data_IF_484779109758
#
_entry.id   IF_484779109758
#
_cell.length_a   1.000
_cell.length_b   1.000
_cell.length_c   1.000
_cell.angle_alpha   90.00
_cell.angle_beta   90.00
_cell.angle_gamma   90.00
#
_symmetry.space_group_name_H-M   'P 1'
#
loop_
_entity.id
_entity.type
_entity.pdbx_description
1 polymer ?
#
# COMPACT_ATOMS: atom_id res chain seq x y z
N UNK A 1 16.92 -22.13 68.38
CA UNK A 1 18.05 -21.68 68.97
C UNK A 1 19.43 -21.25 69.02
N UNK A 2 19.73 -20.01 68.19
CA UNK A 2 21.32 -20.19 67.73
C UNK A 2 21.99 -18.70 67.80
N UNK A 3 22.67 -18.62 68.54
CA UNK A 3 23.04 -16.58 68.79
C UNK A 3 23.65 -16.36 67.75
N UNK A 4 24.02 -15.26 67.41
CA UNK A 4 24.30 -14.33 66.75
C UNK A 4 26.17 -14.12 67.20
N UNK A 5 27.05 -13.92 66.58
CA UNK A 5 28.35 -13.60 66.98
C UNK A 5 28.74 -12.78 65.42
N UNK A 6 28.84 -11.71 65.20
CA UNK A 6 29.55 -10.53 64.59
C UNK A 6 31.36 -10.56 64.20
N UNK A 7 31.42 -10.75 62.79
CA UNK A 7 32.62 -10.90 62.49
C UNK A 7 33.05 -9.97 61.40
N UNK A 8 33.54 -8.81 61.10
CA UNK A 8 34.38 -7.93 60.52
C UNK A 8 35.64 -8.70 59.85
N UNK A 9 35.68 -8.58 58.67
CA UNK A 9 37.25 -8.77 58.05
C UNK A 9 37.26 -8.00 56.64
N UNK A 10 38.84 -7.67 56.47
CA UNK A 10 38.75 -6.07 55.21
C UNK A 10 39.49 -6.86 54.50
N UNK A 11 39.13 -6.63 52.92
CA UNK A 11 39.13 -6.66 51.80
C UNK A 11 39.59 -5.75 50.67
N UNK A 12 41.23 -5.98 50.11
CA UNK A 12 42.17 -4.63 49.79
C UNK A 12 41.60 -3.87 48.90
N UNK A 13 42.19 -2.50 48.46
CA UNK A 13 41.64 -1.60 47.68
C UNK A 13 43.12 -2.07 46.94
N UNK A 14 42.63 -2.12 44.96
CA UNK A 14 43.76 -1.68 44.27
C UNK A 14 43.23 -0.67 42.81
N UNK A 15 44.29 0.08 43.37
CA UNK A 15 43.96 1.88 42.46
C UNK A 15 44.44 1.43 41.50
N UNK A 16 43.84 1.29 39.99
CA UNK A 16 44.15 1.18 38.41
C UNK A 16 43.91 2.49 38.66
N UNK A 17 45.10 3.20 38.08
CA UNK A 17 44.68 4.71 37.17
C UNK A 17 44.32 4.55 35.95
N UNK A 18 43.11 5.13 35.32
CA UNK A 18 42.66 5.52 33.93
C UNK A 18 42.49 7.14 34.28
N UNK A 19 43.49 7.32 32.82
CA UNK A 19 43.54 9.00 32.70
C UNK A 19 42.05 9.62 32.01
N UNK A 20 42.33 10.88 32.20
CA UNK A 20 41.11 11.34 31.91
C UNK A 20 40.54 11.24 30.39
N UNK A 21 39.38 10.48 30.06
CA UNK A 21 38.58 10.52 29.02
C UNK A 21 37.97 11.35 28.46
N UNK A 22 38.62 12.72 27.77
CA UNK A 22 38.43 13.78 26.76
C UNK A 22 36.53 13.24 26.45
N UNK A 23 35.64 14.01 27.54
CA UNK A 23 34.38 13.47 27.25
C UNK A 23 33.83 15.08 26.09
N UNK A 24 34.58 15.01 24.91
CA UNK A 24 34.11 16.22 23.89
C UNK A 24 32.70 15.83 23.89
N UNK A 25 31.80 16.43 24.39
CA UNK A 25 30.75 16.85 24.54
C UNK A 25 30.28 18.29 23.24
N UNK A 26 30.69 17.63 22.30
CA UNK A 26 29.92 18.25 20.88
C UNK A 26 28.17 19.00 21.36
N UNK A 27 28.35 20.07 21.35
CA UNK A 27 27.10 20.84 22.12
C UNK A 27 26.00 20.50 20.81
N UNK A 28 24.65 20.15 21.43
CA UNK A 28 24.05 19.66 20.67
C UNK A 28 23.07 21.35 19.68
N UNK A 29 23.86 20.76 18.39
CA UNK A 29 22.78 22.03 18.05
C UNK A 29 21.49 22.28 18.41
N UNK A 30 21.33 23.62 18.90
CA UNK A 30 19.86 23.91 19.10
C UNK A 30 19.00 23.69 18.16
N UNK A 31 18.17 22.35 18.15
CA UNK A 31 16.92 22.25 18.12
C UNK A 31 15.85 23.56 17.43
N UNK A 32 16.50 23.48 16.20
CA UNK A 32 14.41 24.87 16.51
C UNK A 32 13.43 23.66 16.73
N UNK A 33 12.55 24.14 17.58
CA UNK A 33 11.52 23.88 17.85
C UNK A 33 10.35 23.55 16.84
N UNK A 34 10.46 21.66 16.03
CA UNK A 34 9.70 21.30 15.16
C UNK A 34 8.38 20.75 15.84
N UNK A 35 7.61 21.36 15.84
CA UNK A 35 6.27 21.16 16.33
C UNK A 35 5.52 19.69 15.35
N UNK A 36 6.50 18.28 15.57
CA UNK A 36 5.62 17.39 14.44
C UNK A 36 5.07 16.36 15.62
N UNK A 37 3.69 16.58 15.12
CA UNK A 37 2.75 14.90 15.43
C UNK A 37 3.25 14.19 14.83
N UNK A 38 4.29 13.44 15.72
CA UNK A 38 5.43 12.41 15.07
C UNK A 38 4.42 11.11 15.01
N UNK A 39 4.11 10.48 13.59
CA UNK A 39 4.36 10.44 12.35
C UNK A 39 3.13 9.76 12.09
N UNK A 40 2.17 10.30 11.74
CA UNK A 40 0.75 9.49 10.92
C UNK A 40 1.42 8.74 9.92
N UNK A 41 1.08 7.75 9.14
CA UNK A 41 1.28 7.56 7.75
C UNK A 41 -0.31 7.81 7.53
N UNK A 42 -0.64 7.99 6.25
CA UNK A 42 -1.46 8.40 5.83
C UNK A 42 -1.58 7.57 4.39
N UNK A 43 -2.73 6.94 4.23
CA UNK A 43 -2.87 6.83 2.78
C UNK A 43 -2.99 7.19 1.90
N UNK A 44 -2.28 7.04 0.54
CA UNK A 44 -2.01 8.21 -0.58
C UNK A 44 -3.30 8.32 -1.17
N UNK A 45 -3.03 9.93 -1.61
CA UNK A 45 -3.94 10.83 -2.08
C UNK A 45 -3.29 10.94 -3.50
N UNK A 46 -4.95 10.63 -4.58
CA UNK A 46 -4.86 10.87 -5.96
C UNK A 46 -5.76 11.83 -6.86
N UNK A 47 -4.85 13.01 -7.46
CA UNK A 47 -4.83 14.55 -7.40
C UNK A 47 -6.67 14.53 -7.94
N UNK A 48 -7.08 13.68 -9.05
CA UNK A 48 -8.49 14.18 -9.18
C UNK A 48 -9.75 12.97 -8.77
N UNK A 49 -8.92 11.61 -8.51
CA UNK A 49 -9.91 10.69 -8.65
C UNK A 49 -9.94 10.50 -6.78
N UNK A 50 -9.24 10.59 -5.97
CA UNK A 50 -9.35 10.71 -4.80
C UNK A 50 -8.53 11.48 -3.77
N UNK A 51 -8.59 12.91 -4.13
CA UNK A 51 -7.70 14.03 -3.86
C UNK A 51 -7.35 13.96 -2.18
N UNK A 52 -8.39 13.20 -1.49
CA UNK A 52 -8.48 13.56 0.05
C UNK A 52 -7.76 12.18 0.63
N UNK A 53 -7.47 11.43 -0.01
CA UNK A 53 -7.29 10.15 -0.02
C UNK A 53 -8.57 8.89 0.22
N UNK A 54 -8.66 7.70 1.14
CA UNK A 54 -9.59 7.37 1.21
C UNK A 54 -11.26 7.61 1.24
N UNK A 55 -11.75 7.40 0.87
CA UNK A 55 -13.56 7.90 0.66
C UNK A 55 -13.78 7.74 1.93
N UNK A 56 -15.27 8.55 1.85
CA UNK A 56 -15.87 8.60 3.08
C UNK A 56 -17.37 8.39 2.47
N UNK A 57 -17.76 7.23 1.69
CA UNK A 57 -19.30 7.84 1.22
C UNK A 57 -20.10 6.89 2.94
N UNK A 58 -21.25 7.72 2.46
CA UNK A 58 -21.77 7.74 3.36
C UNK A 58 -22.96 6.91 3.95
N UNK A 59 -23.63 6.48 4.53
CA UNK A 59 -24.25 5.32 4.44
C UNK A 59 -26.31 5.73 4.76
N UNK A 60 -26.16 7.46 4.87
CA UNK A 60 -27.73 7.78 5.37
C UNK A 60 -27.90 7.89 4.23
N UNK A 61 -27.35 8.83 3.00
CA UNK A 61 -27.66 8.86 2.28
C UNK A 61 -28.74 8.44 0.69
N UNK A 62 -28.65 7.12 1.05
CA UNK A 62 -29.22 5.97 0.27
C UNK A 62 -30.44 5.96 1.07
N UNK A 63 -30.83 5.90 2.39
CA UNK A 63 -32.13 5.18 3.22
C UNK A 63 -31.69 3.81 3.21
N UNK A 64 -30.68 3.35 3.21
CA UNK A 64 -30.43 1.89 2.73
C UNK A 64 -30.16 1.22 4.60
N UNK A 65 -31.58 1.16 4.85
CA UNK A 65 -32.04 0.35 5.87
C UNK A 65 -32.75 -0.94 5.92
N UNK A 66 -33.04 -1.57 6.64
CA UNK A 66 -33.85 -2.87 7.37
C UNK A 66 -34.06 -2.89 8.69
N UNK A 67 -34.93 -4.30 8.65
CA UNK A 67 -35.36 -4.49 9.78
C UNK A 67 -35.58 -5.22 11.01
N UNK A 68 -34.78 -5.01 12.01
CA UNK A 68 -34.46 -6.21 13.08
C UNK A 68 -35.10 -6.14 14.29
N UNK A 69 -35.05 -7.32 14.82
CA UNK A 69 -35.95 -7.89 16.38
C UNK A 69 -35.24 -6.53 17.52
N UNK A 70 -36.28 -5.59 18.31
CA UNK A 70 -36.14 -4.94 18.95
C UNK A 70 -35.44 -5.82 20.40
N UNK A 71 -35.22 -6.89 20.46
CA UNK A 71 -34.94 -7.79 21.80
C UNK A 71 -35.86 -8.26 22.52
N UNK A 72 -37.26 -8.60 22.19
CA UNK A 72 -38.33 -9.62 22.33
C UNK A 72 -37.97 -10.85 21.90
N UNK A 73 -37.49 -11.06 20.74
CA UNK A 73 -37.10 -12.49 20.11
C UNK A 73 -38.50 -13.18 19.12
N UNK A 74 -38.93 -12.11 18.28
CA UNK A 74 -40.38 -12.21 17.67
C UNK A 74 -40.59 -11.33 16.49
N UNK A 75 -40.45 -11.69 15.54
CA UNK A 75 -40.53 -10.71 14.28
C UNK A 75 -42.13 -10.31 14.59
N UNK A 76 -42.19 -8.69 15.00
CA UNK A 76 -43.69 -8.44 14.66
C UNK A 76 -43.86 -7.30 12.84
N UNK A 77 -43.10 -7.71 12.31
CA UNK A 77 -42.98 -6.37 11.48
C UNK A 77 -43.68 -7.51 10.22
N UNK A 78 -44.21 -6.49 9.10
CA UNK A 78 -44.43 -7.54 7.64
C UNK A 78 -43.82 -6.68 6.57
N UNK A 79 -43.19 -7.66 5.41
CA UNK A 79 -42.46 -7.36 4.32
C UNK A 79 -43.90 -6.32 3.69
N UNK A 80 -43.10 -5.52 3.18
CA UNK A 80 -43.83 -4.57 1.92
C UNK A 80 -43.45 -4.29 0.68
N UNK A 81 -44.05 -3.96 -0.31
CA UNK A 81 -42.94 -3.60 -1.66
C UNK A 81 -42.18 -4.79 -2.23
N UNK A 82 -41.00 -4.47 -2.79
CA UNK A 82 -39.87 -5.92 -3.05
C UNK A 82 -39.20 -6.48 -1.76
N UNK A 83 -39.43 -5.88 -1.05
CA UNK A 83 -38.96 -6.28 0.87
C UNK A 83 -38.86 -7.52 1.07
N UNK A 84 -37.82 -8.10 1.84
CA UNK A 84 -37.38 -9.63 1.69
C UNK A 84 -38.23 -9.82 3.39
N UNK A 85 -38.98 -10.40 3.27
CA UNK A 85 -39.28 -11.23 4.76
C UNK A 85 -38.52 -12.26 5.13
N UNK A 86 -37.51 -11.85 5.92
CA UNK A 86 -36.76 -13.24 6.53
C UNK A 86 -37.40 -13.96 7.21
N UNK A 87 -37.72 -13.70 8.53
CA UNK A 87 -38.66 -14.35 9.42
C UNK A 87 -40.13 -14.23 9.34
N UNK A 88 -40.79 -14.99 9.11
CA UNK A 88 -42.17 -14.70 9.31
C UNK A 88 -43.10 -14.07 10.41
N UNK A 89 -44.00 -13.23 10.25
CA UNK A 89 -44.20 -12.39 11.21
C UNK A 89 -45.05 -13.34 12.41
N UNK A 90 -44.57 -12.79 13.45
CA UNK A 90 -44.35 -13.56 14.72
C UNK A 90 -44.13 -14.93 14.98
N UNK A 91 -42.82 -15.20 14.30
CA UNK A 91 -41.83 -16.17 14.58
C UNK A 91 -40.98 -15.68 15.44
N UNK A 92 -40.35 -16.74 15.60
CA UNK A 92 -39.04 -16.39 16.73
C UNK A 92 -37.67 -16.19 15.67
N UNK A 93 -37.27 -15.00 16.23
CA UNK A 93 -35.92 -14.10 15.91
C UNK A 93 -34.97 -15.26 16.49
N UNK A 94 -33.94 -14.88 15.78
CA UNK A 94 -32.30 -15.80 16.54
C UNK A 94 -31.33 -14.38 16.95
N UNK A 95 -31.47 -14.33 18.42
CA UNK A 95 -30.70 -13.57 18.92
C UNK A 95 -29.09 -13.51 18.55
N UNK A 96 -28.72 -14.29 17.88
CA UNK A 96 -27.38 -14.11 17.03
C UNK A 96 -27.09 -13.90 15.72
N UNK A 97 -28.77 -13.87 15.26
CA UNK A 97 -29.31 -12.89 13.82
C UNK A 97 -30.54 -12.33 13.82
N UNK A 98 -30.81 -11.33 14.08
CA UNK A 98 -31.53 -10.58 14.47
C UNK A 98 -32.12 -10.05 13.51
N UNK A 99 -32.03 -10.19 11.88
CA UNK A 99 -32.71 -10.04 11.03
C UNK A 99 -34.35 -10.54 10.66
N UNK A 100 -35.05 -9.47 10.20
CA UNK A 100 -36.63 -9.61 10.08
C UNK A 100 -36.57 -9.16 8.96
N UNK A 101 -36.40 -8.25 8.11
CA UNK A 101 -36.84 -7.91 6.59
C UNK A 101 -35.63 -6.67 5.89
N UNK A 102 -35.21 -7.42 4.90
CA UNK A 102 -34.53 -6.45 3.99
C UNK A 102 -34.91 -5.73 2.98
N UNK A 103 -34.71 -4.83 2.38
CA UNK A 103 -35.05 -3.85 1.23
C UNK A 103 -35.04 -4.62 -0.01
N UNK A 104 -34.71 -5.47 -0.18
CA UNK A 104 -35.21 -5.93 -1.48
C UNK A 104 -33.83 -5.63 -2.33
N UNK A 105 -34.62 -6.07 -3.76
CA UNK A 105 -33.48 -5.91 -5.25
C UNK A 105 -33.03 -4.38 -5.58
N UNK A 106 -34.12 -3.45 -4.99
CA UNK A 106 -33.78 -1.93 -5.40
C UNK A 106 -33.34 -1.30 -3.85
N UNK A 107 -32.81 -1.89 -2.95
CA UNK A 107 -32.23 -1.58 -2.10
C UNK A 107 -32.32 -0.23 -1.05
N UNK A 108 -33.76 -0.23 -1.23
CA UNK A 108 -34.48 0.84 -0.81
C UNK A 108 -36.04 0.31 0.71
N UNK A 109 -35.84 0.69 1.65
CA UNK A 109 -37.27 0.04 2.76
C UNK A 109 -38.43 0.10 1.98
N UNK A 110 -39.22 -0.24 1.96
CA UNK A 110 -40.21 0.23 1.96
C UNK A 110 -41.83 -0.07 3.20
N UNK A 111 -41.04 -1.35 3.80
CA UNK A 111 -41.38 -1.65 5.41
C UNK A 111 -41.24 -0.50 6.67
N UNK A 112 -42.57 -0.48 7.13
CA UNK A 112 -42.10 0.00 8.48
C UNK A 112 -42.07 -1.09 9.81
N UNK A 113 -41.28 -0.64 10.62
CA UNK A 113 -41.09 -1.57 12.28
C UNK A 113 -42.81 -1.53 12.82
N UNK A 114 -43.25 -2.28 13.53
CA UNK A 114 -43.59 -2.99 14.34
C UNK A 114 -43.78 -3.80 15.65
N UNK A 115 -44.48 -3.60 16.52
CA UNK A 115 -44.07 -3.46 17.97
C UNK A 115 -42.40 -3.01 18.62
N UNK A 116 -41.94 -3.73 19.01
CA UNK A 116 -40.09 -3.30 19.33
C UNK A 116 -39.59 -3.77 18.47
N UNK A 117 -39.76 -4.53 17.27
CA UNK A 117 -38.88 -4.06 16.01
C UNK A 117 -38.46 -2.63 15.75
N UNK A 118 -37.01 -2.82 15.13
CA UNK A 118 -36.30 -1.37 14.84
C UNK A 118 -36.15 -1.55 13.08
N UNK A 119 -35.47 0.42 12.72
CA UNK A 119 -34.77 0.34 11.94
C UNK A 119 -33.32 0.18 11.79
N UNK A 120 -32.74 -0.35 11.28
CA UNK A 120 -31.16 -0.16 11.36
C UNK A 120 -30.44 0.35 9.77
N UNK A 121 -29.32 0.89 9.62
CA UNK A 121 -28.56 1.29 8.78
C UNK A 121 -27.98 -0.26 8.52
N UNK A 122 -27.85 -1.05 7.08
CA UNK A 122 -27.33 -1.92 6.88
C UNK A 122 -26.02 -2.59 5.76
N UNK A 123 -25.11 -1.17 4.97
CA UNK A 123 -24.31 -1.20 4.06
C UNK A 123 -23.29 -0.72 4.74
N UNK A 124 -22.87 -0.85 5.25
CA UNK A 124 -21.62 -0.79 6.03
C UNK A 124 -20.83 -1.38 5.29
N UNK A 125 -20.35 -2.45 5.15
CA UNK A 125 -19.76 -3.79 4.21
C UNK A 125 -19.49 -3.58 3.02
N UNK A 126 -20.60 -2.83 1.97
CA UNK A 126 -20.63 -2.89 1.13
C UNK A 126 -19.99 -1.36 0.64
N UNK A 127 -20.22 -0.63 1.29
CA UNK A 127 -19.58 1.00 1.31
C UNK A 127 -18.25 0.78 1.51
N UNK A 128 -18.07 0.40 3.02
CA UNK A 128 -16.23 0.34 2.90
C UNK A 128 -15.67 -1.04 1.46
N UNK A 129 -16.17 -1.55 1.39
CA UNK A 129 -15.93 -2.68 0.36
C UNK A 129 -15.47 -1.28 -0.71
N UNK A 130 -16.82 -0.21 -1.38
CA UNK A 130 -16.24 0.57 -2.27
C UNK A 130 -15.48 1.16 -2.18
N UNK A 131 -15.48 2.00 -0.68
CA UNK A 131 -14.71 2.76 -0.54
C UNK A 131 -12.70 2.26 -0.72
N UNK A 132 -12.62 0.81 -0.80
CA UNK A 132 -11.30 0.56 -0.27
C UNK A 132 -10.93 0.57 -2.45
N UNK A 133 -12.39 -0.17 -3.23
CA UNK A 133 -11.84 -0.16 -4.78
C UNK A 133 -11.79 1.00 -5.25
N UNK A 134 -12.57 1.96 -4.84
CA UNK A 134 -13.03 3.41 -5.32
C UNK A 134 -10.82 4.22 -5.36
N UNK A 135 -10.45 3.89 -4.07
CA UNK A 135 -9.20 4.31 -3.83
C UNK A 135 -7.95 3.55 -4.63
N UNK A 136 -8.13 2.12 -4.57
CA UNK A 136 -7.43 1.74 -6.02
C UNK A 136 -7.76 1.87 -6.91
N UNK A 137 -8.67 2.37 -7.58
CA UNK A 137 -9.24 2.27 -9.07
C UNK A 137 -8.61 3.99 -9.16
N UNK A 138 -8.33 4.85 -8.29
CA UNK A 138 -7.86 6.07 -8.25
C UNK A 138 -6.54 6.12 -8.78
N UNK A 139 -5.75 5.12 -7.49
CA UNK A 139 -4.38 4.90 -7.78
C UNK A 139 -3.64 4.58 -9.55
N UNK A 140 -4.35 3.87 -10.29
CA UNK A 140 -3.64 3.86 -11.67
C UNK A 140 -4.67 4.36 -12.51
N UNK A 141 -5.49 5.61 -12.26
CA UNK A 141 -5.95 6.37 -13.07
C UNK A 141 -4.60 7.33 -13.60
N UNK A 142 -4.96 7.99 -14.75
CA UNK A 142 -4.20 9.14 -15.48
C UNK A 142 -4.43 10.41 -14.48
N UNK A 143 -3.28 10.46 -13.64
CA UNK A 143 -3.00 11.59 -13.09
C UNK A 143 -3.07 12.90 -13.09
N UNK A 144 -3.23 12.99 -14.79
CA UNK A 144 -3.57 14.29 -15.79
C UNK A 144 -4.96 14.60 -16.08
N UNK A 145 -5.64 13.62 -16.44
CA UNK A 145 -7.16 13.15 -16.76
C UNK A 145 -8.18 14.39 -15.89
N UNK A 146 -9.28 13.68 -16.27
CA UNK A 146 -10.55 13.79 -15.42
C UNK A 146 -11.69 13.10 -14.98
N UNK A 147 -12.09 13.01 -13.87
CA UNK A 147 -13.47 12.24 -13.91
C UNK A 147 -14.31 12.60 -14.84
N UNK A 148 -14.65 11.42 -15.85
CA UNK A 148 -15.42 11.92 -17.08
C UNK A 148 -15.43 11.62 -18.37
N UNK A 149 -13.66 12.03 -18.54
CA UNK A 149 -13.43 12.46 -19.75
C UNK A 149 -13.23 11.10 -20.89
N UNK A 150 -13.09 9.86 -20.05
CA UNK A 150 -13.41 8.10 -20.71
C UNK A 150 -12.13 7.94 -20.90
N UNK A 151 -10.84 8.34 -20.06
CA UNK A 151 -9.40 7.99 -20.30
C UNK A 151 -9.07 7.20 -19.31
N UNK A 152 -9.87 6.91 -18.25
CA UNK A 152 -10.15 5.85 -16.92
C UNK A 152 -9.65 4.64 -18.08
N UNK A 153 -8.18 4.04 -17.00
CA UNK A 153 -7.80 2.61 -17.84
C UNK A 153 -7.90 1.70 -17.15
N UNK A 154 -8.13 2.33 -15.65
CA UNK A 154 -8.16 1.25 -14.61
C UNK A 154 -9.83 0.33 -14.52
N UNK A 155 -10.52 -0.80 -14.52
CA UNK A 155 -11.63 -1.15 -15.09
C UNK A 155 -12.17 -1.18 -13.57
N UNK A 156 -11.65 -1.63 -11.73
CA UNK A 156 -12.32 -1.65 -10.62
C UNK A 156 -13.15 -0.93 -10.09
N UNK A 157 -13.78 0.38 -10.35
CA UNK A 157 -14.75 0.70 -10.65
C UNK A 157 -15.55 1.00 -12.25
N UNK A 158 -16.51 0.73 -12.64
CA UNK A 158 -17.46 1.18 -13.77
C UNK A 158 -18.35 2.36 -13.63
N UNK A 159 -18.56 2.60 -14.95
CA UNK A 159 -19.79 4.05 -14.96
C UNK A 159 -20.73 3.04 -14.75
N UNK A 160 -21.56 3.27 -13.64
CA UNK A 160 -22.73 2.45 -13.57
C UNK A 160 -24.43 3.45 -14.08
N UNK A 161 -24.26 4.07 -15.26
CA UNK A 161 -25.17 5.15 -15.41
C UNK A 161 -25.08 6.54 -14.40
N UNK A 162 -24.14 7.04 -14.22
CA UNK A 162 -24.01 8.38 -13.56
C UNK A 162 -22.75 9.03 -14.64
N UNK A 163 -22.97 8.48 -15.46
CA UNK A 163 -21.72 9.32 -16.76
C UNK A 163 -20.15 9.30 -16.40
N UNK A 164 -19.94 8.76 -15.52
CA UNK A 164 -17.98 8.63 -14.78
C UNK A 164 -18.44 7.53 -13.56
N UNK A 165 -17.32 7.15 -13.62
CA UNK A 165 -16.82 5.63 -12.67
C UNK A 165 -16.31 6.63 -11.32
N UNK A 166 -15.67 7.93 -11.42
CA UNK A 166 -15.47 8.02 -10.40
C UNK A 166 -16.05 9.76 -10.21
N UNK A 167 -17.72 9.46 -10.70
CA UNK A 167 -18.52 10.66 -9.88
C UNK A 167 -19.01 10.45 -8.83
N UNK A 168 -19.06 11.48 -7.93
CA UNK A 168 -19.61 11.34 -6.77
C UNK A 168 -21.26 11.01 -6.36
N UNK A 169 -21.73 10.88 -7.70
CA UNK A 169 -23.55 10.80 -8.25
C UNK A 169 -23.28 8.53 -8.84
N UNK A 170 -22.54 8.18 -8.93
CA UNK A 170 -21.95 6.67 -8.89
C UNK A 170 -21.81 5.99 -8.17
N UNK A 171 -21.13 6.78 -6.85
CA UNK A 171 -21.12 6.14 -5.47
C UNK A 171 -21.92 5.38 -4.97
N UNK A 172 -23.35 5.89 -4.64
CA UNK A 172 -24.69 5.10 -4.62
C UNK A 172 -25.04 4.08 -5.11
N UNK A 173 -24.78 4.24 -6.38
CA UNK A 173 -24.70 2.78 -7.44
C UNK A 173 -23.98 1.76 -7.37
N UNK A 174 -22.41 2.18 -7.60
CA UNK A 174 -21.88 1.32 -7.07
C UNK A 174 -21.46 0.48 -5.77
N UNK A 175 -22.58 1.29 -4.65
CA UNK A 175 -22.72 0.55 -3.35
C UNK A 175 -23.78 -0.07 -3.72
N UNK A 176 -25.00 0.07 -4.36
CA UNK A 176 -26.12 -0.75 -4.08
C UNK A 176 -25.69 -2.02 -5.13
N UNK A 177 -24.86 -2.17 -6.07
CA UNK A 177 -24.46 -3.26 -6.66
C UNK A 177 -23.82 -4.31 -6.28
N UNK A 178 -22.62 -3.30 -4.89
CA UNK A 178 -21.93 -4.34 -4.03
C UNK A 178 -22.78 -5.27 -3.36
N UNK A 179 -24.03 -3.96 -2.35
CA UNK A 179 -24.77 -4.74 -1.70
C UNK A 179 -25.48 -5.65 -2.28
N UNK A 180 -26.29 -5.81 -3.49
CA UNK A 180 -26.87 -6.86 -4.28
C UNK A 180 -26.06 -7.98 -4.73
N UNK A 181 -24.61 -7.94 -4.95
CA UNK A 181 -23.14 -9.34 -5.06
C UNK A 181 -22.90 -10.02 -3.69
N UNK A 182 -23.25 -9.06 -2.54
CA UNK A 182 -22.92 -9.62 -1.22
C UNK A 182 -24.17 -10.23 -0.37
N UNK A 183 -25.51 -10.00 -1.43
CA UNK A 183 -26.68 -10.75 -0.69
C UNK A 183 -27.20 -10.19 0.40
N UNK A 184 -26.76 -8.71 0.98
CA UNK A 184 -27.06 -8.33 2.05
C UNK A 184 -28.68 -7.60 1.96
N UNK A 185 -28.92 -7.24 0.59
CA UNK A 185 -30.29 -6.76 0.28
C UNK A 185 -31.30 -7.93 0.15
N UNK A 186 -31.30 -9.72 0.52
CA UNK A 186 -31.95 -10.35 0.95
C UNK A 186 -32.27 -10.67 2.24
N UNK A 187 -30.40 -10.67 2.95
CA UNK A 187 -30.42 -11.55 4.12
C UNK A 187 -30.14 -10.80 5.42
N UNK A 188 -29.65 -9.25 4.70
CA UNK A 188 -29.03 -8.77 6.00
C UNK A 188 -27.99 -9.08 6.96
N UNK A 189 -26.99 -10.46 6.57
CA UNK A 189 -26.11 -11.30 7.08
C UNK A 189 -25.49 -11.37 6.13
N UNK A 190 -24.41 -10.97 6.81
CA UNK A 190 -23.23 -11.03 5.60
C UNK A 190 -22.00 -12.36 5.97
N UNK A 191 -21.97 -13.80 5.53
CA UNK A 191 -20.73 -14.52 5.88
C UNK A 191 -19.18 -14.01 5.18
N UNK A 192 -18.42 -13.73 6.38
CA UNK A 192 -16.88 -13.42 5.63
C UNK A 192 -16.34 -14.37 4.46
N UNK A 193 -16.78 -15.42 4.20
CA UNK A 193 -16.33 -16.29 2.96
C UNK A 193 -17.11 -15.81 1.85
N UNK A 194 -18.74 -15.26 2.10
CA UNK A 194 -19.30 -14.55 1.14
C UNK A 194 -18.55 -13.39 0.62
N UNK A 195 -18.42 -12.79 2.08
CA UNK A 195 -17.66 -11.36 1.36
C UNK A 195 -16.62 -11.52 0.55
N UNK A 196 -15.90 -12.60 1.11
CA UNK A 196 -14.40 -12.39 0.28
C UNK A 196 -14.56 -12.93 -1.17
N UNK A 197 -15.35 -14.05 -1.46
CA UNK A 197 -16.27 -14.77 -2.81
C UNK A 197 -16.38 -13.36 -3.58
N UNK A 198 -17.29 -12.57 -2.94
CA UNK A 198 -18.28 -11.32 -3.62
C UNK A 198 -17.12 -10.75 -3.99
N UNK A 199 -15.92 -9.72 -3.43
CA UNK A 199 -14.77 -9.36 -3.84
C UNK A 199 -14.13 -9.98 -4.94
N UNK A 200 -13.60 -11.62 -4.88
CA UNK A 200 -12.58 -12.39 -5.86
C UNK A 200 -13.34 -12.21 -7.45
N UNK A 201 -14.75 -12.00 -6.99
CA UNK A 201 -15.71 -12.12 -7.84
C UNK A 201 -15.91 -10.82 -9.11
N UNK A 202 -15.32 -9.96 -8.19
CA UNK A 202 -15.48 -8.33 -8.31
C UNK A 202 -14.51 -8.54 -9.44
N UNK A 203 -13.12 -8.36 -8.86
CA UNK A 203 -12.27 -8.20 -9.81
C UNK A 203 -12.03 -9.85 -10.92
N UNK A 204 -12.79 -11.12 -10.99
CA UNK A 204 -12.81 -11.24 -12.15
C UNK A 204 -13.50 -11.08 -12.97
N UNK A 205 -14.50 -9.98 -12.62
CA UNK A 205 -15.36 -9.53 -13.74
C UNK A 205 -14.93 -8.56 -14.80
N UNK A 206 -13.81 -7.95 -13.94
CA UNK A 206 -12.55 -7.06 -14.51
C UNK A 206 -11.46 -7.51 -15.34
N UNK A 207 -10.97 -9.07 -14.98
CA UNK A 207 -9.82 -9.06 -15.37
C UNK A 207 -8.78 -8.96 -14.47
N UNK A 208 -9.00 -8.58 -13.36
CA UNK A 208 -7.86 -7.84 -12.10
C UNK A 208 -7.82 -9.00 -11.00
N UNK A 209 -7.73 -10.16 -11.49
CA UNK A 209 -8.19 -11.37 -10.59
C UNK A 209 -6.37 -11.85 -10.26
N UNK A 210 -5.49 -11.75 -10.67
CA UNK A 210 -4.17 -11.85 -11.01
C UNK A 210 -2.92 -10.69 -10.63
N UNK A 211 -4.13 -9.40 -10.73
CA UNK A 211 -3.45 -8.30 -10.06
C UNK A 211 -4.31 -8.04 -8.83
N UNK A 212 -5.04 -8.12 -7.75
CA UNK A 212 -5.36 -8.17 -6.73
C UNK A 212 -5.75 -9.28 -6.24
N UNK A 213 -5.44 -9.03 -4.65
CA UNK A 213 -5.84 -10.33 -3.64
C UNK A 213 -6.76 -9.70 -2.54
N UNK A 214 -7.67 -10.24 -2.15
CA UNK A 214 -8.31 -10.04 -0.88
C UNK A 214 -7.90 -10.87 0.44
N UNK A 215 -7.75 -10.37 1.20
CA UNK A 215 -7.75 -11.61 2.22
C UNK A 215 -8.50 -11.34 3.80
N UNK A 216 -8.76 -12.19 4.40
CA UNK A 216 -9.59 -12.35 5.51
C UNK A 216 -8.63 -12.69 6.66
N UNK A 217 -8.52 -11.95 8.01
CA UNK A 217 -7.79 -11.96 8.99
C UNK A 217 -8.88 -11.76 10.50
N UNK A 218 -8.61 -12.92 11.25
CA UNK A 218 -9.56 -13.35 12.15
C UNK A 218 -8.33 -12.79 13.51
N UNK A 219 -8.88 -11.82 14.26
CA UNK A 219 -7.88 -10.88 15.27
C UNK A 219 -6.84 -10.80 15.26
N UNK A 220 -6.72 -9.68 14.26
CA UNK A 220 -5.45 -8.74 13.63
C UNK A 220 -5.13 -8.43 15.18
N UNK A 221 -3.50 -8.30 14.97
CA UNK A 221 -3.04 -7.16 16.35
C UNK A 221 -3.13 -6.08 15.75
N UNK A 222 -3.13 -4.68 16.50
CA UNK A 222 -2.99 -3.43 15.82
C UNK A 222 -1.63 -3.23 15.02
N UNK A 223 -0.75 -3.74 15.24
CA UNK A 223 0.93 -4.00 14.55
C UNK A 223 0.45 -4.75 13.53
N UNK A 224 0.03 -5.74 13.17
CA UNK A 224 -0.33 -6.06 11.89
C UNK A 224 -0.88 -4.96 11.16
N UNK A 225 -2.03 -4.61 11.37
CA UNK A 225 -3.24 -3.69 10.77
C UNK A 225 -2.36 -2.29 10.61
N UNK A 226 -1.31 -1.81 11.37
CA UNK A 226 -0.53 -0.56 10.87
C UNK A 226 0.64 -1.22 9.99
N UNK A 227 0.87 -2.11 9.85
CA UNK A 227 1.68 -2.64 8.56
C UNK A 227 1.23 -2.69 7.24
N UNK A 228 -0.02 -3.15 7.65
CA UNK A 228 -0.44 -3.49 6.25
C UNK A 228 -1.09 -1.85 5.75
N UNK A 229 -1.65 -1.04 6.39
CA UNK A 229 -2.06 0.27 5.78
C UNK A 229 -0.77 1.05 5.79
N UNK A 230 0.46 0.89 5.93
CA UNK A 230 2.02 1.35 6.03
C UNK A 230 2.66 0.60 4.65
N UNK A 231 1.99 -0.65 3.97
CA UNK A 231 2.53 -0.89 2.85
C UNK A 231 1.98 -0.56 1.79
N UNK A 232 1.02 0.41 2.10
CA UNK A 232 -0.28 1.05 0.71
C UNK A 232 -1.27 0.27 0.67
N UNK A 233 -1.29 -0.84 1.69
CA UNK A 233 -2.84 -1.40 1.46
C UNK A 233 -4.20 -1.33 1.90
N UNK A 234 -5.32 -1.84 1.30
CA UNK A 234 -6.80 -1.17 1.92
C UNK A 234 -7.31 -2.16 2.81
N UNK A 235 -7.18 -1.91 4.23
CA UNK A 235 -7.67 -2.48 5.35
C UNK A 235 -8.91 -2.07 5.59
N UNK A 236 -10.28 -2.90 5.49
CA UNK A 236 -11.65 -2.80 6.01
C UNK A 236 -11.56 -3.35 7.77
N UNK A 237 -11.68 -3.02 8.58
CA UNK A 237 -12.14 -3.38 9.87
C UNK A 237 -13.58 -3.59 10.00
N UNK A 238 -13.75 -5.09 10.83
CA UNK A 238 -14.95 -5.04 11.09
C UNK A 238 -14.70 -5.35 13.11
N UNK A 239 -15.93 -4.10 13.41
CA UNK A 239 -15.95 -3.72 14.64
C UNK A 239 -17.04 -4.03 15.26
N UNK A 240 -16.94 -5.07 16.24
CA UNK A 240 -17.75 -5.82 16.98
C UNK A 240 -18.47 -5.18 18.01
N UNK A 241 -19.35 -5.21 18.53
CA UNK A 241 -19.99 -4.43 19.35
C UNK A 241 -20.43 -5.21 20.66
N UNK A 242 -20.09 -5.01 21.59
CA UNK A 242 -20.07 -5.89 22.79
C UNK A 242 -20.84 -5.04 24.21
N UNK A 243 -21.73 -6.08 24.99
CA UNK A 243 -22.48 -5.80 25.94
C UNK A 243 -22.07 -6.90 26.79
N UNK A 244 -21.28 -6.03 27.94
CA UNK A 244 -21.02 -6.64 29.39
C UNK A 244 -22.22 -6.58 30.26
N UNK A 245 -22.99 -6.27 30.69
CA UNK A 245 -24.33 -6.35 31.60
C UNK A 245 -24.35 -7.25 32.27
N UNK A 246 -24.35 -8.30 31.32
CA UNK A 246 -24.52 -9.48 32.49
C UNK A 246 -23.50 -10.09 32.84
N UNK A 247 -21.92 -9.59 32.60
CA UNK A 247 -21.15 -9.85 33.09
C UNK A 247 -20.29 -10.82 32.56
N UNK A 248 -20.84 -11.31 31.46
CA UNK A 248 -20.04 -11.85 30.28
C UNK A 248 -20.01 -10.98 28.87
N UNK A 249 -19.03 -10.66 27.98
CA UNK A 249 -19.53 -9.90 26.99
C UNK A 249 -19.67 -10.85 25.74
N UNK A 250 -21.00 -10.14 25.57
CA UNK A 250 -22.20 -10.84 24.14
C UNK A 250 -21.39 -9.86 22.89
N UNK A 251 -21.16 -10.44 22.10
CA UNK A 251 -21.35 -9.82 20.70
C UNK A 251 -22.98 -9.26 19.89
N UNK A 252 -23.31 -7.95 20.26
CA UNK A 252 -24.55 -7.60 20.39
C UNK A 252 -24.52 -6.89 18.61
N UNK A 253 -23.72 -6.98 17.78
CA UNK A 253 -23.59 -6.27 16.57
C UNK A 253 -22.13 -5.97 16.05
N UNK A 254 -22.22 -5.46 14.81
CA UNK A 254 -21.10 -5.12 14.24
C UNK A 254 -21.48 -4.23 12.83
N UNK A 255 -20.26 -3.50 12.32
CA UNK A 255 -19.64 -1.97 11.56
C UNK A 255 -18.63 -2.22 11.06
N UNK A 256 -18.46 -2.22 9.77
CA UNK A 256 -17.36 -1.90 8.74
C UNK A 256 -16.90 -0.32 8.76
N UNK A 257 -15.89 -0.22 9.00
CA UNK A 257 -15.21 0.89 8.83
C UNK A 257 -13.63 0.85 7.73
N UNK A 258 -13.33 1.69 6.81
CA UNK A 258 -12.20 1.72 6.10
C UNK A 258 -10.98 2.80 6.60
N UNK A 259 -10.01 2.09 6.83
CA UNK A 259 -8.64 2.88 7.44
C UNK A 259 -8.11 3.45 6.61
N UNK A 260 -7.53 4.56 6.73
CA UNK A 260 -7.35 6.00 6.14
C UNK A 260 -5.92 6.15 6.84
N UNK A 261 -5.74 5.74 7.94
CA UNK A 261 -4.37 6.32 8.49
C UNK A 261 -3.65 5.74 10.27
N UNK A 262 -2.49 5.83 10.04
CA UNK A 262 -2.27 4.90 11.27
C UNK A 262 -0.58 6.10 12.10
N UNK A 263 -1.03 5.85 13.61
CA UNK A 263 0.06 6.68 14.22
C UNK A 263 0.60 5.14 14.88
N UNK A 264 1.55 4.44 14.54
CA UNK A 264 1.73 3.45 15.55
C UNK A 264 2.69 3.84 16.68
N UNK A 265 3.48 5.27 16.04
CA UNK A 265 4.05 5.62 17.90
C UNK A 265 3.03 5.83 18.84
N UNK A 266 1.83 6.24 18.67
CA UNK A 266 0.86 6.74 19.94
C UNK A 266 -0.46 5.62 19.76
N UNK A 267 -0.27 4.85 19.48
CA UNK A 267 -1.35 3.70 19.11
C UNK A 267 -2.72 4.33 18.36
N UNK A 268 -2.64 5.31 17.63
CA UNK A 268 -3.88 5.15 17.29
C UNK A 268 -4.11 5.07 15.39
N UNK A 269 -5.42 4.96 15.50
CA UNK A 269 -5.96 4.62 13.97
C UNK A 269 -7.07 5.51 13.56
N UNK A 270 -6.96 5.49 12.13
CA UNK A 270 -7.87 6.37 11.54
C UNK A 270 -8.51 5.89 10.59
N UNK A 271 -9.77 5.87 10.56
CA UNK A 271 -10.84 5.69 9.93
C UNK A 271 -11.79 6.61 9.08
N UNK A 272 -12.33 5.82 7.76
CA UNK A 272 -13.14 6.71 7.07
C UNK A 272 -14.65 6.13 7.42
N UNK A 273 -15.76 6.38 8.34
CA UNK A 273 -16.36 5.54 8.84
C UNK A 273 -18.02 6.04 8.15
N UNK A 274 -18.39 4.71 7.67
CA UNK A 274 -19.86 5.38 6.97
C UNK A 274 -21.05 5.73 7.91
N UNK A 275 -20.43 6.28 9.12
CA UNK A 275 -22.00 6.13 9.76
C UNK A 275 -21.41 7.73 10.59
N UNK A 276 -20.50 7.75 11.01
CA UNK A 276 -19.98 8.73 12.32
C UNK A 276 -18.88 9.70 11.14
N UNK A 277 -19.02 10.84 11.57
CA UNK A 277 -18.24 12.03 11.25
C UNK A 277 -17.91 12.52 12.02
N UNK A 278 -16.97 12.65 13.06
CA UNK A 278 -16.89 13.63 13.91
C UNK A 278 -15.49 14.82 13.62
N UNK A 279 -14.64 14.43 12.80
CA UNK A 279 -13.74 15.38 12.22
C UNK A 279 -14.03 16.22 11.08
N UNK A 280 -15.41 16.24 10.36
CA UNK A 280 -15.83 17.15 9.09
C UNK A 280 -17.04 17.30 9.33
N UNK A 281 -18.00 17.19 9.61
CA UNK A 281 -19.14 16.95 10.18
C UNK A 281 -20.06 17.73 8.43
N UNK A 282 -20.07 16.85 7.78
CA UNK A 282 -20.74 17.84 6.74
C UNK A 282 -21.67 16.97 5.89
N UNK A 283 -23.28 17.53 6.51
CA UNK A 283 -23.96 16.48 6.52
C UNK A 283 -24.73 16.34 4.60
N UNK A 284 -23.43 16.47 3.95
CA UNK A 284 -24.43 16.49 2.21
C UNK A 284 -23.13 16.00 1.14
N UNK A 285 -21.63 16.10 1.81
CA UNK A 285 -20.75 15.62 1.20
C UNK A 285 -19.75 14.27 0.75
N UNK A 286 -20.58 13.53 1.75
CA UNK A 286 -19.72 12.30 1.96
C UNK A 286 -19.83 11.57 0.21
N UNK A 287 -20.05 11.31 -0.86
CA UNK A 287 -19.92 11.27 -2.30
C UNK A 287 -18.43 11.93 -2.92
N UNK A 288 -18.07 12.77 -2.14
CA UNK A 288 -17.32 13.69 -3.05
C UNK A 288 -16.00 13.33 -2.29
N UNK A 289 -14.98 12.69 -2.66
CA UNK A 289 -13.75 12.52 -2.35
C UNK A 289 -12.47 13.73 -2.45
N UNK A 290 -13.37 14.96 -2.32
CA UNK A 290 -12.82 16.16 -2.08
C UNK A 290 -12.76 16.05 -0.14
N UNK A 291 -13.54 15.62 -0.04
CA UNK A 291 -14.65 15.88 1.70
C UNK A 291 -14.46 14.19 2.46
N UNK A 292 -13.39 14.42 3.22
CA UNK A 292 -12.94 13.16 4.23
C UNK A 292 -13.08 13.46 5.51
N UNK A 293 -13.55 12.26 6.05
CA UNK A 293 -13.67 12.88 7.78
C UNK A 293 -12.52 12.26 8.55
N UNK A 294 -11.83 11.24 8.34
CA UNK A 294 -10.70 10.88 8.53
C UNK A 294 -10.71 10.87 9.91
N UNK A 295 -11.79 10.30 10.85
CA UNK A 295 -12.00 10.52 12.18
C UNK A 295 -10.70 9.40 12.98
N UNK A 296 -10.23 10.32 14.29
CA UNK A 296 -9.29 9.29 15.11
C UNK A 296 -9.01 8.63 16.45
N UNK A 297 -8.79 7.88 16.26
CA UNK A 297 -9.42 6.88 17.44
C UNK A 297 -8.17 6.54 18.07
N UNK A 298 -8.01 6.66 19.68
CA UNK A 298 -6.85 5.53 20.35
C UNK A 298 -7.11 4.34 20.28
N UNK A 299 -6.89 3.02 20.40
CA UNK A 299 -6.54 2.13 20.27
C UNK A 299 -6.23 1.90 21.70
N UNK A 300 -6.62 0.86 22.36
CA UNK A 300 -6.03 -0.39 23.61
C UNK A 300 -5.67 -1.67 23.29
N UNK A 301 -4.63 -1.85 23.71
CA UNK A 301 -4.21 -2.75 23.48
C UNK A 301 -4.47 -3.98 24.85
N UNK A 302 -4.74 -5.17 24.45
CA UNK A 302 -5.50 -6.40 25.03
C UNK A 302 -6.88 -6.41 25.46
N UNK A 303 -7.46 -7.39 25.34
CA UNK A 303 -8.86 -8.04 25.16
C UNK A 303 -9.32 -6.54 26.37
N UNK A 304 -10.27 -6.63 26.35
CA UNK A 304 -11.04 -5.84 27.22
C UNK A 304 -12.14 -7.04 27.88
N UNK A 305 -12.55 -8.12 27.90
CA UNK A 305 -13.30 -8.82 27.71
C UNK A 305 -12.83 -10.57 28.53
N UNK A 306 -13.03 -10.58 29.36
CA UNK A 306 -11.73 -11.82 30.39
C UNK A 306 -12.38 -12.88 29.58
N UNK A 307 -13.69 -13.54 29.00
CA UNK A 307 -14.33 -14.85 28.24
C UNK A 307 -13.75 -14.57 26.80
N UNK A 308 -13.30 -13.69 26.45
CA UNK A 308 -12.39 -13.05 24.98
C UNK A 308 -11.14 -13.10 25.42
N UNK A 309 -10.08 -13.81 25.43
CA UNK A 309 -8.76 -13.43 25.78
C UNK A 309 -8.18 -13.50 24.64
N UNK A 310 -8.76 -13.49 23.43
CA UNK A 310 -7.90 -13.64 21.53
C UNK A 310 -7.98 -12.05 21.24
N UNK A 311 -8.44 -11.46 21.35
CA UNK A 311 -9.55 -10.11 21.29
C UNK A 311 -8.08 -9.46 21.36
N UNK A 312 -7.32 -8.85 20.41
CA UNK A 312 -5.70 -8.39 20.77
C UNK A 312 -5.95 -6.68 20.76
N UNK A 313 -6.91 -6.20 20.41
CA UNK A 313 -7.27 -4.50 20.63
C UNK A 313 -8.55 -4.42 20.50
N UNK A 314 -8.73 -2.89 20.98
CA UNK A 314 -9.78 -2.65 21.16
C UNK A 314 -10.19 -0.84 20.63
N UNK A 315 -11.31 -0.23 20.88
CA UNK A 315 -11.53 1.27 20.47
C UNK A 315 -12.36 1.61 21.85
N UNK A 316 -11.96 2.39 22.71
CA UNK A 316 -12.12 3.01 24.25
C UNK A 316 -13.28 4.04 24.15
N UNK A 317 -13.38 4.51 22.82
CA UNK A 317 -14.20 5.99 22.58
C UNK A 317 -14.92 5.35 21.21
N UNK A 318 -15.52 4.85 20.65
CA UNK A 318 -16.41 4.20 19.44
C UNK A 318 -16.95 2.93 19.91
N UNK A 319 -18.27 3.06 19.32
CA UNK A 319 -19.23 3.99 19.89
C UNK A 319 -19.48 3.78 21.16
N UNK A 320 -20.04 5.34 21.80
CA UNK A 320 -20.46 5.22 23.15
C UNK A 320 -21.26 4.38 23.80
N UNK A 321 -21.90 3.78 23.16
CA UNK A 321 -23.49 3.02 23.32
C UNK A 321 -23.24 1.92 23.86
N UNK A 322 -21.95 1.21 23.61
CA UNK A 322 -21.63 -0.12 24.00
C UNK A 322 -20.57 -0.12 25.09
N UNK A 323 -20.57 -1.04 25.54
CA UNK A 323 -19.74 -1.62 27.05
C UNK A 323 -18.00 -0.97 26.03
N UNK A 324 -17.74 -2.48 25.20
CA UNK A 324 -16.40 -2.34 24.02
C UNK A 324 -16.88 -2.28 22.46
N UNK A 325 -15.67 -1.95 21.79
CA UNK A 325 -15.46 -1.97 20.33
C UNK A 325 -14.65 -2.28 20.20
N UNK A 326 -14.29 -3.85 20.01
CA UNK A 326 -13.16 -4.69 19.85
C UNK A 326 -13.37 -4.83 18.08
N UNK A 327 -12.18 -5.14 18.02
CA UNK A 327 -11.32 -4.98 16.55
C UNK A 327 -11.45 -6.59 16.14
N UNK A 328 -12.75 -7.42 15.64
CA UNK A 328 -12.41 -9.17 15.61
C UNK A 328 -12.26 -9.69 14.28
N UNK A 329 -12.13 -9.05 13.18
CA UNK A 329 -11.80 -9.25 12.20
C UNK A 329 -11.06 -8.07 11.21
N UNK A 330 -10.50 -8.46 10.12
CA UNK A 330 -9.94 -7.42 9.10
C UNK A 330 -9.82 -8.04 7.94
N UNK A 331 -10.39 -7.28 6.84
CA UNK A 331 -10.19 -7.35 5.48
C UNK A 331 -9.53 -6.29 4.87
N UNK A 332 -8.19 -7.18 3.84
CA UNK A 332 -7.06 -6.35 3.36
C UNK A 332 -7.00 -6.75 2.50
N UNK A 333 -7.35 -5.83 1.33
CA UNK A 333 -7.33 -5.51 -0.54
C UNK A 333 -5.51 -5.16 -0.44
N UNK A 334 -5.07 -5.92 -1.22
CA UNK A 334 -3.41 -5.66 -1.81
C UNK A 334 -3.34 -5.86 -3.27
N UNK A 335 -2.39 -4.87 -4.07
CA UNK A 335 -2.06 -5.37 -5.42
C UNK A 335 -1.25 -6.29 -5.12
N UNK A 336 -1.27 -7.14 -6.35
CA UNK A 336 -0.25 -8.39 -6.18
C UNK A 336 1.39 -7.63 -7.35
N UNK A 337 2.05 -7.16 -6.67
CA UNK A 337 3.26 -6.63 -7.46
C UNK A 337 4.38 -7.78 -8.47
N UNK A 338 4.69 -7.54 -9.03
CA UNK A 338 5.47 -8.70 -10.09
C UNK A 338 6.88 -7.92 -10.07
N UNK A 339 8.19 -8.14 -10.07
CA UNK A 339 9.71 -7.88 -10.71
C UNK A 339 9.55 -7.87 -11.54
N UNK A 340 10.20 -6.70 -12.43
CA UNK A 340 10.73 -6.18 -13.21
C UNK A 340 11.59 -7.61 -13.72
N UNK A 341 11.55 -7.94 -15.64
CA UNK A 341 12.35 -8.46 -15.89
C UNK A 341 13.79 -8.07 -15.96
N UNK A 342 14.54 -9.29 -16.15
CA UNK A 342 15.87 -9.31 -15.92
C UNK A 342 16.25 -8.16 -17.18
N UNK A 343 17.51 -7.10 -17.34
CA UNK A 343 17.38 -5.96 -17.85
C UNK A 343 18.14 -6.51 -19.62
N UNK A 344 17.77 -5.53 -20.57
CA UNK A 344 18.96 -6.21 -21.71
C UNK A 344 19.76 -5.50 -21.94
N UNK A 345 21.25 -5.04 -22.18
CA UNK A 345 21.95 -4.41 -22.18
C UNK A 345 22.32 -4.47 -23.61
N UNK A 346 22.54 -3.47 -24.50
CA UNK A 346 22.68 -3.13 -25.66
C UNK A 346 23.85 -2.21 -25.95
N UNK A 347 24.95 -2.64 -27.12
CA UNK A 347 25.94 -1.88 -26.54
C UNK A 347 27.67 -2.18 -27.21
N UNK A 348 28.69 -1.61 -27.59
CA UNK A 348 30.02 -1.54 -28.06
C UNK A 348 30.48 -3.20 -26.92
N UNK A 349 30.76 -4.99 -26.85
CA UNK A 349 31.86 -5.23 -26.45
C UNK A 349 33.04 -4.90 -26.63
N UNK A 350 33.42 -3.91 -27.52
CA UNK A 350 34.74 -3.65 -27.34
C UNK A 350 34.82 -2.09 -27.98
N UNK A 351 36.32 -1.89 -27.94
CA UNK A 351 36.54 -0.15 -27.92
C UNK A 351 38.03 0.41 -27.88
N UNK A 352 37.92 1.60 -27.42
CA UNK A 352 39.23 2.21 -27.58
C UNK A 352 39.26 3.07 -26.12
N UNK A 353 40.27 2.68 -25.39
CA UNK A 353 40.44 3.60 -23.89
C UNK A 353 39.51 5.15 -24.32
N UNK A 354 39.67 5.71 -22.89
CA UNK A 354 38.93 7.68 -23.05
C UNK A 354 37.95 7.75 -24.01
N UNK A 355 37.24 6.97 -24.87
CA UNK A 355 36.02 7.06 -25.96
C UNK A 355 34.71 6.63 -25.14
N UNK A 356 33.98 7.45 -25.33
CA UNK A 356 32.47 7.14 -24.42
C UNK A 356 32.11 6.37 -25.66
N UNK A 357 31.21 5.42 -24.95
CA UNK A 357 30.55 4.65 -25.46
C UNK A 357 28.55 4.74 -25.53
N UNK A 358 27.98 4.61 -25.91
CA UNK A 358 26.72 4.86 -25.06
C UNK A 358 26.15 3.03 -25.20
N UNK A 359 25.79 2.77 -24.34
CA UNK A 359 24.75 1.88 -23.60
C UNK A 359 23.39 2.07 -23.59
N UNK A 360 22.50 1.27 -24.15
CA UNK A 360 21.06 0.81 -24.33
C UNK A 360 20.80 -0.15 -22.89
N UNK A 361 19.72 0.17 -21.92
CA UNK A 361 19.34 -0.49 -21.16
C UNK A 361 17.72 -0.64 -21.24
N UNK A 362 17.39 -1.80 -21.48
CA UNK A 362 15.80 -1.91 -21.43
C UNK A 362 15.26 -3.22 -20.35
N UNK A 363 14.54 -2.95 -19.66
CA UNK A 363 13.55 -4.06 -19.04
C UNK A 363 11.75 -3.75 -18.66
N UNK A 364 11.17 -4.74 -18.89
CA UNK A 364 9.52 -4.74 -19.08
C UNK A 364 9.06 -5.31 -17.51
N UNK A 365 8.29 -4.58 -17.22
CA UNK A 365 7.53 -5.12 -16.04
C UNK A 365 6.11 -5.74 -16.17
N UNK A 366 5.64 -6.88 -15.53
CA UNK A 366 4.33 -6.89 -16.07
C UNK A 366 3.88 -6.65 -15.29
N UNK A 367 3.57 -5.56 -14.67
CA UNK A 367 2.69 -4.49 -13.93
C UNK A 367 3.11 -3.15 -15.25
N UNK A 368 2.54 -2.91 -16.23
CA UNK A 368 3.13 -1.66 -17.11
C UNK A 368 2.72 -0.42 -16.71
N UNK A 369 2.31 -0.23 -15.84
CA UNK A 369 1.87 0.92 -15.15
C UNK A 369 3.21 1.23 -14.06
N UNK A 370 3.57 0.51 -13.92
CA UNK A 370 5.03 0.48 -12.45
C UNK A 370 6.26 1.27 -13.43
N UNK A 371 6.91 2.03 -12.70
CA UNK A 371 8.04 2.71 -13.07
C UNK A 371 9.27 2.07 -12.49
N UNK A 372 10.26 2.10 -13.50
CA UNK A 372 11.86 1.09 -13.66
C UNK A 372 12.78 1.98 -12.98
N UNK A 373 13.73 2.05 -12.20
CA UNK A 373 14.91 2.22 -11.80
C UNK A 373 16.05 1.41 -12.43
N UNK A 374 17.26 1.81 -12.45
CA UNK A 374 18.30 1.00 -13.01
C UNK A 374 19.21 1.45 -11.92
N UNK A 375 20.01 -0.07 -11.37
CA UNK A 375 21.43 -0.38 -11.04
C UNK A 375 22.26 -0.81 -11.82
N UNK A 376 23.59 -0.20 -12.42
CA UNK A 376 24.55 -0.39 -13.15
C UNK A 376 26.10 -0.41 -12.53
N UNK A 377 26.58 -1.82 -12.49
CA UNK A 377 28.00 -1.95 -11.97
C UNK A 377 28.84 -1.72 -13.41
N UNK A 378 29.72 -0.90 -13.77
CA UNK A 378 30.55 -0.51 -15.04
C UNK A 378 31.65 -1.89 -14.88
N UNK A 379 32.11 -1.99 -13.64
CA UNK A 379 33.09 -2.92 -13.03
C UNK A 379 34.61 -2.33 -13.22
N UNK A 380 34.77 -0.75 -13.01
CA UNK A 380 35.80 0.13 -13.08
C UNK A 380 35.55 0.70 -11.86
N UNK A 381 34.92 0.66 -11.39
CA UNK A 381 34.47 1.06 -9.96
C UNK A 381 33.35 2.39 -10.15
N UNK A 382 32.82 2.60 -10.92
CA UNK A 382 31.78 3.28 -11.26
C UNK A 382 30.37 2.72 -11.32
N UNK A 383 29.06 3.48 -10.81
CA UNK A 383 28.00 3.07 -10.33
C UNK A 383 26.55 3.75 -10.01
N UNK A 384 26.05 3.53 -11.37
CA UNK A 384 25.14 3.89 -11.07
C UNK A 384 23.93 3.89 -10.56
N UNK A 385 23.50 4.35 -9.39
CA UNK A 385 22.65 3.94 -8.68
C UNK A 385 20.93 4.59 -8.58
N UNK A 386 19.98 3.64 -8.77
CA UNK A 386 18.77 3.24 -9.21
C UNK A 386 18.49 4.54 -9.98
N UNK A 387 18.89 4.46 -11.36
CA UNK A 387 18.45 5.97 -12.13
C UNK A 387 17.12 5.67 -12.89
N UNK A 388 16.20 6.68 -12.64
CA UNK A 388 15.20 6.16 -13.01
C UNK A 388 14.40 7.81 -12.85
N UNK A 389 12.75 7.79 -12.79
CA UNK A 389 12.12 6.71 -13.08
C UNK A 389 11.78 6.81 -14.79
N UNK A 390 11.55 5.06 -15.44
CA UNK A 390 11.32 5.20 -16.53
C UNK A 390 10.14 4.17 -16.84
N UNK A 391 9.55 4.26 -18.10
CA UNK A 391 8.32 3.81 -18.11
C UNK A 391 8.50 2.69 -18.57
N UNK A 392 8.09 1.52 -18.45
CA UNK A 392 8.11 -0.21 -18.45
C UNK A 392 8.35 -0.30 -20.27
N UNK A 393 9.62 -1.04 -20.38
CA UNK A 393 9.86 -1.25 -21.44
C UNK A 393 9.92 0.03 -22.33
N UNK A 394 10.94 1.29 -21.79
CA UNK A 394 11.47 2.52 -22.05
C UNK A 394 13.09 1.96 -22.35
N UNK A 395 13.99 2.53 -23.29
CA UNK A 395 15.20 2.62 -23.76
C UNK A 395 15.60 2.98 -22.85
N UNK A 396 16.27 3.08 -21.52
CA UNK A 396 18.03 3.75 -21.08
C UNK A 396 19.04 3.82 -21.48
N UNK A 397 18.91 5.08 -22.40
CA UNK A 397 20.74 5.27 -23.05
C UNK A 397 22.11 6.01 -22.44
N UNK A 398 22.74 5.65 -22.03
CA UNK A 398 23.86 6.25 -20.94
C UNK A 398 25.08 6.26 -21.49
N UNK A 399 26.04 7.15 -21.61
CA UNK A 399 27.64 7.08 -21.97
C UNK A 399 28.35 6.80 -20.85
N UNK A 400 28.77 5.92 -21.44
CA UNK A 400 30.64 5.11 -20.44
C UNK A 400 31.55 5.51 -21.10
N UNK A 401 32.86 5.68 -20.54
CA UNK A 401 34.26 5.79 -20.64
C UNK A 401 35.18 5.20 -20.05
N UNK A 402 35.21 3.78 -20.69
CA UNK A 402 36.31 3.63 -19.78
C UNK A 402 38.01 3.90 -19.96
N UNK A 403 38.36 3.79 -18.79
CA UNK A 403 40.11 5.25 -18.62
C UNK A 403 41.40 4.00 -18.58
N UNK A 404 41.06 2.54 -18.48
CA UNK A 404 41.58 1.59 -18.82
C UNK A 404 41.55 0.37 -19.44
N UNK A 405 42.70 0.11 -20.11
CA UNK A 405 42.75 -1.26 -20.97
C UNK A 405 42.33 -2.42 -20.03
N UNK A 406 41.55 -3.25 -20.35
CA UNK A 406 41.25 -4.52 -19.61
C UNK A 406 39.79 -5.04 -20.12
N UNK A 407 39.54 -6.16 -19.62
CA UNK A 407 38.03 -6.77 -19.65
C UNK A 407 36.94 -6.67 -18.46
N UNK A 408 35.86 -5.90 -18.88
CA UNK A 408 34.62 -5.16 -17.62
C UNK A 408 33.82 -5.89 -18.12
N UNK A 409 33.27 -6.48 -16.39
CA UNK A 409 31.73 -6.85 -16.72
C UNK A 409 30.61 -6.12 -16.68
N UNK A 410 29.96 -5.57 -17.27
CA UNK A 410 28.71 -4.53 -16.65
C UNK A 410 27.69 -5.34 -16.16
N UNK A 411 27.30 -5.07 -15.01
CA UNK A 411 26.33 -5.59 -14.67
C UNK A 411 24.97 -4.50 -14.42
N UNK A 412 23.85 -4.70 -14.57
CA UNK A 412 22.65 -4.29 -14.37
C UNK A 412 21.63 -5.30 -13.81
N UNK A 413 20.71 -4.49 -13.00
CA UNK A 413 19.21 -4.66 -12.53
C UNK A 413 18.41 -3.32 -12.48
N UNK A 414 17.02 -4.09 -12.90
CA UNK A 414 16.50 -3.12 -12.52
C UNK A 414 15.19 -3.33 -11.17
N UNK A 415 14.35 -2.38 -10.42
CA UNK A 415 13.50 -2.52 -10.11
C UNK A 415 12.43 -1.73 -10.47
N UNK A 416 11.36 -1.70 -9.48
CA UNK A 416 9.95 -1.02 -10.14
C UNK A 416 9.79 0.26 -8.58
N UNK A 417 8.90 1.15 -8.90
CA UNK A 417 9.17 1.71 -7.72
C UNK A 417 8.01 1.39 -6.14
N UNK A 418 7.87 0.02 -5.98
CA UNK A 418 7.98 -0.45 -5.02
C UNK A 418 8.78 -1.64 -4.39
N UNK A 419 9.41 -1.19 -5.18
CA UNK A 419 10.81 -1.76 -4.78
C UNK A 419 11.26 -3.21 -4.98
N UNK A 420 11.02 -3.97 -5.63
CA UNK A 420 10.98 -5.37 -5.75
C UNK A 420 11.70 -5.29 -7.10
N UNK A 421 13.65 -6.34 -6.49
CA UNK A 421 14.07 -6.00 -8.04
C UNK A 421 14.32 -7.14 -8.67
N UNK A 422 14.83 -7.04 -9.98
CA UNK A 422 14.63 -8.25 -10.98
C UNK A 422 16.09 -8.98 -10.86
N UNK A 423 15.76 -9.94 -11.80
CA UNK A 423 17.44 -10.94 -11.72
C UNK A 423 18.89 -9.63 -12.34
N UNK A 424 20.02 -9.79 -12.13
CA UNK A 424 21.14 -9.39 -12.86
C UNK A 424 21.43 -9.74 -14.20
N UNK A 425 21.35 -9.06 -15.29
CA UNK A 425 21.98 -8.95 -16.43
C UNK A 425 23.40 -8.97 -16.65
N UNK A 426 24.62 -9.26 -17.66
CA UNK A 426 25.65 -8.80 -17.82
C UNK A 426 26.28 -8.87 -19.02
N UNK A 427 27.31 -8.31 -19.47
CA UNK A 427 27.81 -8.04 -20.99
C UNK A 427 29.47 -7.35 -20.44
N UNK A 428 29.69 -8.33 -21.20
CA UNK A 428 31.32 -8.37 -21.33
C UNK A 428 31.98 -6.86 -22.24
N UNK A 429 32.43 -6.04 -21.51
CA UNK A 429 33.25 -5.22 -23.02
C UNK A 429 34.87 -5.17 -22.61
N UNK A 430 35.26 -5.03 -23.89
CA UNK A 430 36.99 -5.12 -23.64
C UNK A 430 37.78 -4.02 -24.43
N UNK A 431 38.75 -3.49 -23.78
CA UNK A 431 39.21 -2.44 -23.75
C UNK A 431 40.77 -2.89 -24.31
N UNK A 432 40.75 -3.47 -25.73
CA UNK A 432 42.06 -3.86 -25.74
C UNK A 432 43.36 -2.75 -25.82
N UNK A 433 44.58 -3.31 -24.98
CA UNK A 433 46.18 -2.03 -25.73
C UNK A 433 45.97 -1.96 -27.50
N UNK A 434 45.55 -0.67 -27.53
CA UNK A 434 46.12 -0.17 -28.47
C UNK A 434 47.77 0.19 -28.30
N UNK A 435 48.73 -0.25 -29.39
CA UNK A 435 50.02 -0.05 -29.26
C UNK A 435 49.88 0.98 -30.29
N UNK A 436 49.99 2.31 -30.09
CA UNK A 436 49.91 3.70 -30.59
C UNK A 436 52.01 3.99 -31.41
N UNK A 437 52.18 3.11 -32.47
CA UNK A 437 53.09 3.65 -33.13
C UNK A 437 52.45 4.82 -33.59
N UNK A 438 52.85 5.65 -32.82
CA UNK A 438 53.40 7.38 -33.42
C UNK A 438 54.69 7.55 -33.52
N UNK A 439 55.10 6.77 -34.74
CA UNK A 439 56.67 6.88 -34.54
C UNK A 439 57.05 7.64 -36.59
N UNK A 440 56.21 8.11 -37.08
CA UNK A 440 56.67 9.10 -38.18
C UNK A 440 57.66 9.30 -37.92
N UNK A 441 58.64 8.72 -37.47
CA UNK A 441 60.25 9.45 -37.47
C UNK A 441 61.42 8.91 -39.18
N UNK A 442 61.38 9.07 -39.53
CA UNK A 442 62.42 9.08 -40.57
C UNK A 442 63.79 8.74 -40.45
N UNK A 443 63.49 7.66 -39.02
CA UNK A 443 65.32 7.34 -38.59
C UNK A 443 66.07 7.16 -39.94
N UNK A 444 65.69 6.86 -40.68
CA UNK A 444 66.44 6.85 -42.27
C UNK A 444 66.58 8.42 -42.45
N UNK A 445 65.45 9.20 -42.50
CA UNK A 445 65.89 10.22 -43.18
C UNK A 445 67.42 11.35 -42.23
N UNK A 446 66.93 10.78 -40.78
CA UNK A 446 67.46 11.65 -40.18
C UNK A 446 69.58 10.85 -39.74
N UNK A 447 69.49 9.60 -40.29
CA UNK A 447 70.73 8.93 -40.05
C UNK A 447 71.52 9.38 -41.83
N UNK A 448 70.51 9.46 -42.59
CA UNK A 448 71.04 9.73 -43.92
C UNK A 448 71.70 11.18 -43.77
N UNK A 449 70.76 12.26 -43.31
CA UNK A 449 71.42 13.46 -42.85
C UNK A 449 72.73 13.27 -42.58
N UNK A 450 72.61 12.79 -41.22
CA UNK A 450 74.00 12.58 -39.99
C UNK A 450 75.03 11.93 -40.48
N UNK A 451 75.05 11.01 -41.71
CA UNK A 451 75.93 10.10 -42.12
C UNK A 451 76.02 10.32 -43.68
N UNK A 452 76.08 11.19 -44.53
CA UNK A 452 75.66 11.50 -45.93
C UNK A 452 77.06 10.59 -46.62
N UNK A 453 77.81 10.03 -45.97
CA UNK A 453 78.41 8.74 -46.52
C UNK A 453 78.97 7.76 -46.15
N UNK A 454 78.06 7.37 -45.36
CA UNK A 454 77.46 5.97 -44.86
C UNK A 454 76.52 4.79 -45.35
N UNK A 455 76.89 4.01 -45.98
CA UNK A 455 76.22 2.67 -46.63
C UNK A 455 75.41 3.67 -47.77
N UNK A 456 76.35 4.04 -48.69
CA UNK A 456 75.75 4.63 -49.98
C UNK A 456 75.45 3.58 -51.08
N UNK A 457 75.49 1.87 -50.52
CA UNK A 457 74.49 0.78 -51.54
C UNK A 457 73.49 1.19 -50.76
N UNK A 458 73.24 1.24 -49.52
CA UNK A 458 72.02 1.46 -48.95
C UNK A 458 71.26 2.49 -49.36
N UNK A 459 71.53 3.80 -49.47
CA UNK A 459 70.53 4.67 -50.24
C UNK A 459 70.17 4.66 -51.52
N UNK A 460 71.29 3.89 -52.36
CA UNK A 460 70.58 3.65 -53.78
C UNK A 460 69.50 2.78 -53.93
N UNK A 461 69.26 1.14 -52.95
CA UNK A 461 68.56 0.48 -52.93
C UNK A 461 66.92 0.78 -52.35
N UNK A 462 67.00 2.26 -51.63
CA UNK A 462 66.27 2.37 -50.68
C UNK A 462 65.74 4.24 -51.37
N UNK A 463 66.39 4.59 -52.53
CA UNK A 463 65.87 5.38 -53.82
C UNK A 463 66.22 7.06 -53.14
N UNK A 464 67.18 7.02 -52.04
CA UNK A 464 67.69 8.69 -51.50
C UNK A 464 68.71 8.84 -52.20
N UNK A 465 68.03 9.78 -53.22
CA UNK A 465 69.75 10.43 -54.05
C UNK A 465 70.32 11.46 -53.38
#
# INVERSE_FOLDING_TARGET
MNKKFLGIFICTLLIVTVGPISTGLAEKSTYKEATLDRVWYWVESYPNYAPSGMPDFDLEQGEWKGIIDGGNGIADSTAQGDDVQIVSPGGLVDPDAPSIIAPGPDCYLDSNPSGDDIEVWIFSNAISTINCLWWFDSRFADPDGTPGDGEDIYPLIADYGAGDDHSATNAPLSIERMANAMDITSTLFLDNDVWIDTINWWFANVSLEDKLEVNFYDVPTFEFVADEIQEGKAVILIINFVDDSSGDCEFVGNHAVTCTGVNSAETKIAFCDPLLDINNPSDDDHNDTQFVSKDVYLASIGSPCENHPEIEWWLPSYPSDYNYSVIYSAIVIEYINNPPSTPTIDGPTNGVIDTPYTYTFNSVDPDAEDELYYYILWDDGYVENWEGPFASGEDFEIDHTYTKEGTFTIQAKAKDNHNVESGVAELEVTMPRVRSFRYNFNLLDLLFESFPNAFPILRQLLGFD
#
